data_IF_105370165463
#
_entry.id   IF_105370165463
#
_cell.length_a   1.000
_cell.length_b   1.000
_cell.length_c   1.000
_cell.angle_alpha   90.00
_cell.angle_beta   90.00
_cell.angle_gamma   90.00
#
_symmetry.space_group_name_H-M   'P 1'
#
loop_
_entity.id
_entity.type
_entity.pdbx_description
1 polymer ?
#
# COMPACT_ATOMS: atom_id res chain seq x y z
N UNK A 1 24.03 -11.38 -4.52
CA UNK A 1 23.50 -9.62 -4.34
C UNK A 1 21.93 -10.24 -3.26
N UNK A 2 21.30 -10.96 -3.52
CA UNK A 2 19.50 -11.20 -3.54
C UNK A 2 19.28 -11.16 -2.18
N UNK A 3 19.83 -11.66 -1.41
CA UNK A 3 19.94 -11.49 0.33
C UNK A 3 19.29 -10.46 0.72
N UNK A 4 20.14 -9.42 0.32
CA UNK A 4 20.09 -8.27 1.04
C UNK A 4 18.83 -7.19 0.83
N UNK A 5 18.36 -7.42 -0.83
CA UNK A 5 17.26 -7.17 -1.38
C UNK A 5 16.05 -7.44 -0.57
N UNK A 6 16.40 -8.66 -0.58
CA UNK A 6 14.87 -10.14 0.46
C UNK A 6 14.96 -9.70 1.42
N UNK A 7 15.83 -9.73 1.97
CA UNK A 7 16.00 -8.58 3.71
C UNK A 7 15.16 -7.24 3.67
N UNK A 8 15.90 -6.32 2.89
CA UNK A 8 15.03 -4.81 2.80
C UNK A 8 13.60 -5.30 2.31
N UNK A 9 13.00 -6.04 1.64
CA UNK A 9 11.70 -6.06 1.22
C UNK A 9 11.19 -6.71 2.22
N UNK A 10 11.42 -7.77 3.28
CA UNK A 10 11.05 -8.54 4.45
C UNK A 10 10.78 -7.45 5.53
N UNK A 11 11.69 -6.58 5.67
CA UNK A 11 11.73 -5.87 6.97
C UNK A 11 10.78 -5.02 6.23
N UNK A 12 10.83 -4.13 5.36
CA UNK A 12 10.33 -3.03 4.81
C UNK A 12 8.75 -2.97 5.00
N UNK A 13 8.21 -3.70 4.00
CA UNK A 13 6.42 -4.66 4.24
C UNK A 13 5.64 -4.39 5.59
N UNK A 14 6.23 -4.46 7.41
CA UNK A 14 5.65 -4.65 7.90
C UNK A 14 5.62 -3.18 8.70
N UNK A 15 6.68 -2.29 8.58
CA UNK A 15 6.86 -1.08 8.64
C UNK A 15 5.73 -0.11 8.00
N UNK A 16 6.02 -0.37 6.39
CA UNK A 16 4.75 0.15 6.15
C UNK A 16 3.47 -0.36 6.54
N UNK A 17 3.28 -1.02 6.73
CA UNK A 17 1.70 -1.63 7.27
C UNK A 17 1.27 -1.48 8.31
N UNK A 18 2.95 -0.99 9.55
CA UNK A 18 1.99 -0.40 10.68
C UNK A 18 1.92 1.07 10.27
N UNK A 19 2.83 1.60 9.68
CA UNK A 19 2.93 3.14 9.61
C UNK A 19 1.48 3.48 8.83
N UNK A 20 1.29 2.78 7.55
CA UNK A 20 -0.48 2.88 7.27
C UNK A 20 -1.45 2.90 8.36
N UNK A 21 -1.29 1.54 8.55
CA UNK A 21 -2.33 1.20 9.73
C UNK A 21 -2.46 2.46 11.03
N UNK A 22 -1.23 2.95 11.96
CA UNK A 22 -1.03 3.95 12.34
C UNK A 22 -1.94 5.14 11.77
N UNK A 23 -1.73 5.77 10.64
CA UNK A 23 -2.77 6.76 9.87
C UNK A 23 -4.03 6.55 10.33
N UNK A 24 -3.87 5.41 9.96
CA UNK A 24 -5.58 5.08 9.72
C UNK A 24 -6.67 5.29 11.00
N UNK A 25 -5.13 4.76 12.46
CA UNK A 25 -6.15 4.56 13.48
C UNK A 25 -6.32 6.45 13.77
N UNK A 26 -4.93 7.25 13.63
CA UNK A 26 -5.36 8.47 13.86
C UNK A 26 -6.75 9.13 12.94
N UNK A 27 -6.72 8.92 12.07
CA UNK A 27 -8.23 9.22 11.28
C UNK A 27 -9.33 9.21 12.30
N UNK A 28 -9.33 7.78 12.56
CA UNK A 28 -10.60 7.06 13.31
C UNK A 28 -10.81 7.99 14.86
N UNK A 29 -9.27 8.43 15.42
CA UNK A 29 -9.25 9.26 16.56
C UNK A 29 -10.07 10.41 16.42
N UNK A 30 -9.52 11.41 15.03
CA UNK A 30 -9.83 12.41 14.52
C UNK A 30 -11.48 12.66 14.30
N UNK A 31 -12.21 11.08 14.64
CA UNK A 31 -13.51 11.38 14.30
C UNK A 31 -13.74 11.52 12.47
N UNK A 32 -12.82 11.33 11.76
CA UNK A 32 -12.75 11.00 10.24
C UNK A 32 -13.88 9.99 10.18
N UNK A 33 -14.82 10.64 8.71
CA UNK A 33 -15.52 9.31 8.18
C UNK A 33 -14.76 8.06 8.12
N UNK A 34 -15.41 7.06 8.37
CA UNK A 34 -14.77 5.55 8.22
C UNK A 34 -14.66 5.59 6.79
N UNK A 35 -15.31 5.82 5.73
CA UNK A 35 -15.15 5.74 3.96
C UNK A 35 -14.42 6.40 3.88
N UNK A 36 -13.73 7.47 3.92
CA UNK A 36 -12.78 8.19 3.82
C UNK A 36 -11.63 7.99 4.27
N UNK A 37 -11.69 7.06 5.49
CA UNK A 37 -10.46 7.53 6.30
C UNK A 37 -9.86 5.56 5.45
N UNK A 38 -10.49 4.56 5.55
CA UNK A 38 -10.58 3.96 4.85
C UNK A 38 -9.99 4.20 3.01
N UNK A 39 -10.65 5.11 2.20
CA UNK A 39 -10.08 5.56 1.13
C UNK A 39 -8.48 6.12 1.13
N UNK A 40 -8.21 6.79 2.66
CA UNK A 40 -7.00 7.70 2.60
C UNK A 40 -5.89 6.34 2.90
N UNK A 41 -6.41 5.24 3.66
CA UNK A 41 -5.71 4.12 3.97
C UNK A 41 -5.07 3.10 3.06
N UNK A 42 -6.18 2.95 2.14
CA UNK A 42 -6.04 1.64 0.83
C UNK A 42 -5.20 2.67 -0.21
N UNK A 43 -4.87 4.07 0.15
CA UNK A 43 -4.27 5.04 -1.16
C UNK A 43 -3.06 4.57 -0.67
N UNK A 44 -2.88 5.08 0.38
CA UNK A 44 -1.19 5.03 1.08
C UNK A 44 -0.64 4.00 1.69
N UNK A 45 -1.50 2.76 1.64
CA UNK A 45 -0.41 1.69 2.07
C UNK A 45 -0.18 0.90 0.51
N UNK A 46 -1.19 1.31 -0.48
CA UNK A 46 -0.91 0.54 -1.88
C UNK A 46 0.14 1.60 -2.70
N UNK A 47 0.34 2.56 -2.51
CA UNK A 47 0.97 3.64 -2.57
C UNK A 47 2.01 2.83 -2.52
N UNK A 48 2.49 3.00 -0.57
CA UNK A 48 3.44 3.03 -0.56
C UNK A 48 4.22 1.12 -1.00
N UNK A 49 3.31 0.38 -0.74
CA UNK A 49 3.47 -1.24 -1.66
C UNK A 49 4.27 -1.21 -2.44
N UNK A 50 3.61 -0.74 -3.77
CA UNK A 50 3.74 -0.20 -5.42
C UNK A 50 5.28 0.27 -5.60
N UNK A 51 5.73 0.98 -4.65
CA UNK A 51 6.85 2.27 -4.63
C UNK A 51 7.79 0.81 -4.08
N UNK A 52 7.83 0.06 -2.90
CA UNK A 52 8.94 -1.03 -2.31
C UNK A 52 8.33 -2.02 -3.40
N UNK A 53 7.52 -2.40 -4.35
CA UNK A 53 7.33 -3.97 -5.21
C UNK A 53 8.60 -3.25 -6.17
N UNK A 54 8.51 -1.40 -6.90
CA UNK A 54 9.01 -1.03 -7.81
C UNK A 54 10.49 -1.12 -7.66
N UNK A 55 11.12 -0.66 -6.42
CA UNK A 55 12.58 -0.81 -5.88
C UNK A 55 13.15 -2.16 -6.15
N UNK A 56 12.24 -3.34 -5.70
CA UNK A 56 12.65 -4.56 -6.51
C UNK A 56 12.19 -5.34 -7.89
N UNK A 57 11.75 -4.46 -7.94
CA UNK A 57 11.62 -4.98 -9.53
C UNK A 57 12.82 -5.66 -10.39
N UNK A 58 13.81 -4.72 -10.91
CA UNK A 58 14.90 -5.41 -11.31
C UNK A 58 15.35 -7.15 -10.83
N UNK A 59 15.38 -7.27 -9.77
CA UNK A 59 15.44 -8.60 -8.98
C UNK A 59 14.22 -9.88 -9.02
N UNK A 60 13.24 -9.48 -9.09
CA UNK A 60 12.21 -10.09 -9.15
C UNK A 60 10.85 -10.17 -10.25
N UNK A 61 11.54 -9.46 -11.64
CA UNK A 61 10.68 -9.62 -12.77
C UNK A 61 9.98 -10.80 -13.28
N UNK A 62 11.18 -11.68 -13.56
CA UNK A 62 10.41 -13.46 -14.08
C UNK A 62 9.74 -13.93 -12.47
N UNK A 63 9.84 -12.82 -11.87
CA UNK A 63 8.59 -13.89 -10.72
C UNK A 63 7.17 -13.69 -10.72
N UNK A 64 6.26 -14.64 -11.37
CA UNK A 64 4.38 -14.54 -11.39
C UNK A 64 4.29 -14.02 -10.33
N UNK A 65 4.57 -14.47 -8.87
CA UNK A 65 4.16 -14.23 -7.50
C UNK A 65 4.16 -12.72 -7.15
N UNK A 66 5.68 -11.76 -8.02
CA UNK A 66 5.86 -10.43 -8.21
C UNK A 66 5.34 -9.85 -8.53
N UNK A 67 4.52 -10.13 -9.88
CA UNK A 67 3.48 -9.93 -10.94
C UNK A 67 2.54 -9.38 -10.46
N UNK A 68 2.16 -10.80 -9.80
CA UNK A 68 0.53 -10.80 -8.85
C UNK A 68 0.53 -9.96 -8.02
N UNK A 69 1.53 -9.58 -6.93
CA UNK A 69 1.62 -8.71 -6.07
C UNK A 69 1.68 -7.24 -6.53
N UNK A 70 2.51 -6.61 -7.79
CA UNK A 70 2.09 -5.74 -8.24
C UNK A 70 1.27 -4.76 -8.54
N UNK A 71 0.37 -6.08 -9.13
CA UNK A 71 -0.93 -5.69 -9.08
C UNK A 71 -1.52 -5.43 -8.51
N UNK A 72 -1.66 -6.26 -7.33
CA UNK A 72 -2.38 -6.05 -6.42
C UNK A 72 -2.53 -5.09 -5.56
N UNK A 73 -0.91 -4.42 -5.65
CA UNK A 73 -0.71 -3.14 -5.24
C UNK A 73 -1.38 -2.11 -5.52
N UNK A 74 -1.48 -2.23 -6.67
CA UNK A 74 -1.77 -1.12 -7.74
C UNK A 74 -3.31 -0.76 -7.73
N UNK A 75 -4.11 -2.26 -7.90
CA UNK A 75 -5.36 -2.38 -7.81
C UNK A 75 -5.43 -1.71 -6.16
N UNK A 76 -5.41 -1.60 -5.37
CA UNK A 76 -5.49 -1.58 -3.87
C UNK A 76 -5.42 0.44 -3.91
N UNK A 77 -3.96 0.73 -4.79
CA UNK A 77 -4.29 1.99 -5.02
C UNK A 77 -5.08 2.94 -5.46
N UNK A 78 -5.66 2.28 -6.58
CA UNK A 78 -6.42 2.38 -7.03
C UNK A 78 -8.00 2.73 -6.86
N UNK A 79 -8.14 1.61 -6.10
CA UNK A 79 -9.36 1.79 -5.03
C UNK A 79 -9.39 2.52 -3.78
N UNK A 80 -8.63 2.73 -3.30
CA UNK A 80 -8.66 3.74 -2.27
C UNK A 80 -8.67 5.07 -2.67
N UNK A 81 -8.19 5.18 -4.20
CA UNK A 81 -8.74 6.77 -4.69
C UNK A 81 -9.83 7.02 -5.13
N UNK A 82 -10.70 5.22 -5.59
CA UNK A 82 -11.93 5.62 -6.07
C UNK A 82 -13.27 5.50 -4.83
N UNK A 83 -12.68 5.10 -3.52
CA UNK A 83 -13.21 5.38 -2.40
C UNK A 83 -12.99 6.86 -1.52
N UNK A 84 -12.07 7.35 -2.09
CA UNK A 84 -11.96 8.81 -1.37
C UNK A 84 -13.43 9.82 -2.61
N UNK A 85 -12.49 9.39 -3.67
CA UNK A 85 -13.56 10.28 -4.54
C UNK A 85 -15.27 9.79 -4.30
N UNK A 86 -15.86 8.62 -3.95
CA UNK A 86 -16.64 8.31 -4.05
C UNK A 86 -17.28 8.53 -2.56
N UNK A 87 -16.38 9.37 -1.39
CA UNK A 87 -17.12 9.14 -0.42
C UNK A 87 -17.07 10.94 0.00
N UNK A 88 -16.31 11.52 -0.86
CA UNK A 88 -16.25 13.36 -1.42
C UNK A 88 -17.48 13.71 -2.26
N UNK A 89 -17.67 12.73 -3.18
CA UNK A 89 -18.81 13.40 -4.32
C UNK A 89 -20.58 12.63 -4.01
N UNK A 90 -20.24 11.56 -3.70
CA UNK A 90 -21.37 10.28 -3.49
C UNK A 90 -21.84 10.48 -2.05
#
# INVERSE_FOLDING_TARGET
MDRTLLRYYAFTIPHVTIFAGAVFGILLLMRVNLKLALGIFSTLYGLMLTIVALIVREHFWDSRIYKLSLLAYISLFLAGIFIIYSSIFG
#
